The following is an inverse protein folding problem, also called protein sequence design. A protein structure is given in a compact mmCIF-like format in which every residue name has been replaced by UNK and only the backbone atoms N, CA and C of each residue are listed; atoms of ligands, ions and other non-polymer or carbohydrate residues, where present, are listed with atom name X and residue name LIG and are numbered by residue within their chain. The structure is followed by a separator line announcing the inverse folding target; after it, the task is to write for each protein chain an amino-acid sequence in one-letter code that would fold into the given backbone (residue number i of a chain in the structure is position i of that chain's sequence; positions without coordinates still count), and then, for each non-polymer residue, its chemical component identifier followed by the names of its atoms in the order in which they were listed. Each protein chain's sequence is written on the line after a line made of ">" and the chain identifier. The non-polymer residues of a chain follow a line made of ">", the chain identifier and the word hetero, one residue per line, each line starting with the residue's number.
data_IF_387464414447
#
_entry.id   IF_387464414447
#
_cell.length_a   1.000
_cell.length_b   1.000
_cell.length_c   1.000
_cell.angle_alpha   90.00
_cell.angle_beta   90.00
_cell.angle_gamma   90.00
#
_symmetry.space_group_name_H-M   'P 1'
#
loop_
_entity.id
_entity.type
_entity.pdbx_description
1 polymer ?
#
# COMPACT_ATOMS: atom_id res chain seq x y z
N UNK A 1 27.59 -17.12 17.95
CA UNK A 1 26.77 -15.88 17.88
C UNK A 1 28.35 -14.79 18.41
N UNK A 2 28.79 -14.06 17.39
CA UNK A 2 30.04 -13.05 17.87
C UNK A 2 29.89 -12.10 18.96
N UNK A 3 30.37 -12.40 20.40
CA UNK A 3 30.26 -11.24 20.97
C UNK A 3 29.97 -9.72 20.67
N UNK A 4 30.73 -9.51 19.63
CA UNK A 4 30.89 -7.99 19.40
C UNK A 4 29.52 -7.27 18.70
N UNK A 5 28.46 -8.66 17.89
CA UNK A 5 27.41 -8.35 17.62
C UNK A 5 26.46 -7.87 18.90
N UNK A 6 26.35 -8.59 19.56
CA UNK A 6 25.56 -8.58 20.82
C UNK A 6 25.66 -6.73 21.21
N UNK A 7 27.05 -6.72 21.64
CA UNK A 7 27.15 -4.90 22.07
C UNK A 7 26.83 -3.95 21.03
N UNK A 8 26.77 -4.24 19.61
CA UNK A 8 26.46 -3.62 19.09
C UNK A 8 24.30 -3.27 18.94
N UNK A 9 23.80 -4.39 19.49
CA UNK A 9 22.53 -4.68 19.50
C UNK A 9 21.55 -3.70 20.79
N UNK A 10 22.63 -3.56 21.55
CA UNK A 10 22.00 -2.80 22.86
C UNK A 10 21.91 -1.15 22.78
N UNK A 11 22.15 -0.59 21.73
CA UNK A 11 22.07 1.07 21.86
C UNK A 11 20.85 1.30 20.81
N UNK A 12 20.36 0.19 20.10
CA UNK A 12 19.13 1.22 19.28
C UNK A 12 17.81 0.33 19.63
N UNK A 13 16.98 0.84 19.98
CA UNK A 13 15.34 0.07 20.52
C UNK A 13 14.54 -0.41 19.17
N UNK A 14 15.27 -0.70 17.72
CA UNK A 14 13.77 -0.74 16.81
C UNK A 14 14.57 -2.35 17.27
N UNK A 15 16.33 -2.54 17.31
CA UNK A 15 16.42 -4.02 17.54
C UNK A 15 16.25 -4.75 18.84
N UNK A 16 15.72 -3.96 19.82
CA UNK A 16 15.02 -4.55 20.88
C UNK A 16 13.83 -5.18 20.59
N UNK A 17 12.90 -4.54 20.14
CA UNK A 17 11.73 -5.20 19.39
C UNK A 17 11.81 -6.07 17.94
N UNK A 18 12.84 -6.33 17.77
CA UNK A 18 13.21 -7.69 17.05
C UNK A 18 13.80 -8.80 17.49
N UNK A 19 14.38 -8.54 19.05
CA UNK A 19 14.95 -9.59 19.25
C UNK A 19 13.71 -10.93 19.50
N UNK A 20 12.84 -10.60 19.59
CA UNK A 20 11.70 -11.47 20.57
C UNK A 20 11.23 -12.62 19.29
N UNK A 21 10.58 -11.96 18.05
CA UNK A 21 10.47 -12.75 16.97
C UNK A 21 11.40 -13.63 16.41
N UNK A 22 12.60 -13.09 16.94
CA UNK A 22 13.41 -13.89 16.08
C UNK A 22 14.09 -15.29 16.83
N UNK A 23 13.49 -15.19 18.10
CA UNK A 23 13.76 -16.47 19.26
C UNK A 23 12.73 -17.02 19.14
N UNK A 24 11.69 -16.75 18.90
CA UNK A 24 10.23 -17.42 18.65
C UNK A 24 9.71 -18.64 17.85
N UNK A 25 10.69 -17.95 16.14
CA UNK A 25 10.68 -18.99 15.51
C UNK A 25 11.62 -20.09 15.57
N UNK A 26 12.34 -20.42 16.08
CA UNK A 26 13.27 -21.12 15.93
C UNK A 26 14.11 -21.24 14.47
N UNK A 27 14.25 -19.80 13.93
CA UNK A 27 15.02 -20.05 12.41
C UNK A 27 16.25 -20.25 12.00
N UNK A 28 17.46 -19.99 12.92
CA UNK A 28 18.57 -20.05 12.57
C UNK A 28 19.11 -21.02 11.05
N UNK A 29 18.25 -22.50 11.12
CA UNK A 29 18.30 -22.93 9.82
C UNK A 29 17.45 -22.72 8.72
N UNK A 30 16.25 -21.99 9.30
CA UNK A 30 14.91 -21.81 8.35
C UNK A 30 15.72 -20.61 7.60
N UNK A 31 16.39 -19.47 8.29
CA UNK A 31 16.62 -18.16 7.49
C UNK A 31 17.79 -18.56 6.45
N UNK A 32 18.89 -19.45 7.15
CA UNK A 32 19.50 -19.62 6.22
C UNK A 32 19.20 -20.25 4.95
N UNK A 33 17.90 -20.95 4.88
CA UNK A 33 16.88 -21.87 3.74
C UNK A 33 16.78 -21.06 2.71
N UNK A 34 15.85 -19.80 3.64
CA UNK A 34 15.31 -18.64 2.79
C UNK A 34 16.23 -17.96 2.20
N UNK A 35 17.28 -17.29 2.77
CA UNK A 35 18.39 -16.63 2.14
C UNK A 35 19.22 -17.24 1.32
N UNK A 36 19.01 -18.34 1.19
CA UNK A 36 20.03 -19.57 0.32
C UNK A 36 18.90 -20.08 -1.09
N UNK A 37 17.31 -19.80 -0.81
CA UNK A 37 16.53 -19.90 -1.90
C UNK A 37 16.27 -18.52 -2.57
N UNK A 38 16.25 -17.16 -2.05
CA UNK A 38 16.69 -15.69 -2.53
C UNK A 38 17.85 -15.69 -3.17
N UNK A 39 19.09 -16.30 -2.20
CA UNK A 39 20.24 -15.76 -2.96
C UNK A 39 20.41 -16.62 -4.65
N UNK A 40 19.78 -17.90 -4.47
CA UNK A 40 19.65 -18.57 -5.87
C UNK A 40 18.50 -18.20 -6.77
N UNK A 41 17.74 -17.78 -6.52
CA UNK A 41 16.58 -16.86 -7.23
C UNK A 41 16.79 -15.73 -7.73
N UNK A 42 17.93 -14.92 -7.00
CA UNK A 42 18.86 -13.69 -7.44
C UNK A 42 19.54 -14.17 -8.51
N UNK A 43 20.32 -15.02 -8.06
CA UNK A 43 21.43 -15.74 -9.08
C UNK A 43 21.05 -16.01 -10.79
N UNK A 44 19.89 -16.95 -10.65
CA UNK A 44 19.43 -17.34 -11.52
C UNK A 44 18.36 -16.30 -12.40
N UNK A 45 17.77 -15.13 -12.02
CA UNK A 45 17.21 -14.38 -12.73
C UNK A 45 18.29 -13.32 -13.51
N UNK A 46 19.66 -13.04 -12.57
CA UNK A 46 20.68 -12.77 -13.10
C UNK A 46 21.70 -13.23 -14.06
N UNK A 47 21.57 -14.23 -14.16
CA UNK A 47 22.83 -15.39 -14.97
C UNK A 47 22.20 -15.79 -16.59
N UNK A 48 20.85 -15.73 -16.25
CA UNK A 48 19.60 -16.17 -17.60
C UNK A 48 20.68 -17.39 -18.11
N UNK A 49 19.49 -17.36 -18.95
CA UNK A 49 20.38 -19.04 -20.31
C UNK A 49 21.28 -19.50 -20.53
N UNK A 50 22.55 -19.05 -20.04
CA UNK A 50 23.53 -19.05 -20.39
C UNK A 50 24.41 -20.89 -19.44
N UNK A 51 23.59 -20.39 -18.09
CA UNK A 51 23.94 -21.42 -17.19
C UNK A 51 22.77 -22.76 -17.04
N UNK A 52 23.21 -24.18 -17.47
CA UNK A 52 22.39 -24.97 -17.59
C UNK A 52 22.26 -25.25 -15.93
N UNK A 53 21.37 -24.66 -14.93
CA UNK A 53 20.91 -24.93 -14.17
C UNK A 53 20.22 -26.36 -13.43
N UNK A 54 20.76 -27.40 -12.98
CA UNK A 54 19.97 -28.66 -12.18
C UNK A 54 20.09 -28.37 -10.87
N UNK A 55 20.32 -26.71 -10.71
CA UNK A 55 19.58 -27.18 -9.08
C UNK A 55 18.48 -26.51 -8.49
N UNK A 56 17.81 -26.22 -9.36
CA UNK A 56 16.30 -25.35 -8.94
C UNK A 56 15.56 -25.77 -9.61
N UNK A 57 14.42 -25.91 -9.03
CA UNK A 57 13.09 -26.05 -9.84
C UNK A 57 12.10 -25.47 -10.23
N UNK A 58 13.04 -24.57 -11.03
CA UNK A 58 12.62 -23.40 -11.77
C UNK A 58 11.79 -24.06 -13.18
N UNK A 59 10.54 -23.92 -13.84
CA UNK A 59 9.78 -24.34 -14.74
C UNK A 59 10.44 -23.56 -16.20
N UNK A 60 10.47 -24.73 -17.14
CA UNK A 60 10.93 -23.77 -18.58
C UNK A 60 9.60 -22.40 -18.86
N UNK A 61 10.24 -21.29 -19.45
CA UNK A 61 9.40 -20.66 -19.40
C UNK A 61 8.82 -20.54 -20.91
N UNK A 62 9.52 -21.70 -21.80
CA UNK A 62 9.02 -21.84 -22.99
C UNK A 62 7.91 -22.56 -22.96
N UNK A 63 7.35 -23.38 -21.80
CA UNK A 63 6.17 -24.07 -21.78
C UNK A 63 5.21 -23.75 -21.02
N UNK A 64 5.45 -22.33 -20.49
CA UNK A 64 4.33 -21.22 -20.58
C UNK A 64 3.33 -21.14 -21.37
N UNK A 65 2.11 -21.29 -21.24
CA UNK A 65 0.77 -21.55 -22.36
C UNK A 65 0.71 -19.92 -22.68
N UNK A 66 1.28 -18.93 -22.69
CA UNK A 66 0.95 -17.65 -23.27
C UNK A 66 2.24 -17.07 -24.01
N UNK A 67 1.65 -16.35 -24.92
CA UNK A 67 2.98 -15.74 -26.17
C UNK A 67 2.66 -14.44 -26.37
N UNK A 68 1.78 -13.69 -25.66
CA UNK A 68 1.82 -12.43 -25.27
C UNK A 68 0.45 -11.95 -24.36
N UNK A 69 0.41 -10.86 -23.83
CA UNK A 69 -0.43 -10.12 -22.94
C UNK A 69 -0.65 -8.70 -23.53
N UNK A 70 -1.69 -7.72 -23.98
CA UNK A 70 -1.73 -7.15 -24.32
C UNK A 70 -3.05 -5.87 -23.25
N UNK A 71 -2.50 -4.96 -22.69
CA UNK A 71 -3.02 -4.29 -22.04
C UNK A 71 -3.76 -2.64 -22.22
N UNK A 72 -4.45 -2.37 -22.64
CA UNK A 72 -5.25 -1.20 -23.05
C UNK A 72 -5.42 -0.06 -21.87
N UNK A 73 -5.13 1.09 -22.14
CA UNK A 73 -5.44 2.02 -20.14
C UNK A 73 -6.71 2.87 -20.84
N UNK A 74 -6.88 3.93 -20.30
CA UNK A 74 -7.82 4.63 -20.54
C UNK A 74 -7.44 5.82 -21.07
N UNK A 75 -5.84 6.27 -21.12
CA UNK A 75 -5.24 7.31 -21.50
C UNK A 75 -4.56 7.18 -22.93
N UNK A 76 -4.90 6.02 -23.56
CA UNK A 76 -4.93 5.77 -25.09
C UNK A 76 -3.59 4.92 -25.21
N UNK A 77 -2.86 4.91 -23.83
CA UNK A 77 -1.54 4.21 -23.90
C UNK A 77 -2.24 2.45 -24.10
N UNK A 78 -0.65 1.58 -24.33
CA UNK A 78 -0.71 0.20 -24.50
C UNK A 78 0.34 -0.21 -24.16
N UNK A 79 0.25 -1.50 -22.31
CA UNK A 79 1.23 -2.53 -22.33
C UNK A 79 1.03 -3.76 -23.18
N UNK A 80 2.49 -4.06 -23.40
CA UNK A 80 2.69 -4.89 -24.18
C UNK A 80 3.33 -5.83 -23.30
N UNK A 81 3.37 -7.15 -22.95
CA UNK A 81 4.19 -7.87 -21.82
C UNK A 81 3.73 -9.52 -23.08
N UNK A 82 5.76 -9.61 -23.95
CA UNK A 82 5.79 -10.45 -24.92
C UNK A 82 7.02 -11.13 -24.78
N UNK A 83 7.86 -12.30 -25.21
CA UNK A 83 9.26 -12.57 -25.01
C UNK A 83 9.66 -12.89 -24.10
N UNK A 84 11.02 -12.17 -23.42
CA UNK A 84 11.61 -12.54 -22.03
C UNK A 84 10.66 -11.64 -20.98
N UNK A 85 9.77 -10.50 -21.08
CA UNK A 85 9.13 -9.65 -20.51
C UNK A 85 8.35 -10.77 -19.57
N UNK A 86 7.47 -11.37 -20.71
CA UNK A 86 6.26 -12.44 -20.14
C UNK A 86 6.75 -13.08 -19.65
N UNK A 87 7.90 -14.09 -19.88
CA UNK A 87 8.41 -14.85 -18.88
C UNK A 87 8.74 -14.56 -17.67
N UNK A 88 9.49 -13.85 -17.48
CA UNK A 88 10.03 -12.91 -15.96
C UNK A 88 8.41 -12.33 -15.52
N UNK A 89 7.56 -12.28 -16.31
CA UNK A 89 6.10 -11.42 -15.63
C UNK A 89 4.88 -13.19 -15.01
N UNK A 90 5.79 -14.73 -15.43
CA UNK A 90 5.07 -15.77 -14.96
C UNK A 90 6.09 -16.04 -14.44
N UNK A 91 7.49 -15.96 -14.33
CA UNK A 91 8.64 -16.62 -13.33
C UNK A 91 8.36 -16.27 -11.47
N UNK A 92 8.96 -16.98 -11.12
CA UNK A 92 9.34 -16.77 -9.75
C UNK A 92 10.55 -16.00 -9.84
N UNK A 93 10.86 -14.85 -8.71
CA UNK A 93 11.23 -13.86 -8.91
C UNK A 93 11.81 -13.43 -7.51
N UNK A 94 12.78 -12.60 -7.11
CA UNK A 94 13.01 -12.36 -5.48
C UNK A 94 12.35 -12.00 -4.94
N UNK A 95 11.83 -12.57 -2.94
CA UNK A 95 11.01 -12.25 -2.88
C UNK A 95 10.87 -10.46 -2.41
N UNK A 96 11.69 -9.88 -2.54
CA UNK A 96 11.47 -8.54 -2.20
C UNK A 96 10.43 -7.83 -3.17
N UNK A 97 10.52 -8.50 -4.80
CA UNK A 97 9.96 -8.20 -6.10
C UNK A 97 10.29 -7.94 -7.08
N UNK A 98 9.54 -7.84 -8.10
CA UNK A 98 10.28 -7.55 -9.09
C UNK A 98 11.18 -6.34 -9.53
N UNK A 99 12.48 -6.59 -10.21
CA UNK A 99 13.30 -5.79 -9.59
C UNK A 99 13.14 -4.54 -10.18
N UNK A 100 12.66 -4.06 -12.01
CA UNK A 100 12.27 -3.44 -12.65
C UNK A 100 11.35 -2.42 -11.40
N UNK A 101 10.24 -3.34 -11.01
CA UNK A 101 9.66 -2.26 -10.28
C UNK A 101 9.92 -1.63 -8.94
N UNK A 102 10.76 -2.46 -8.32
CA UNK A 102 11.88 -2.20 -7.16
C UNK A 102 12.23 -0.63 -7.14
N UNK A 103 13.29 -0.47 -9.21
CA UNK A 103 13.58 0.24 -9.37
C UNK A 103 12.62 1.67 -9.33
N UNK A 104 11.67 1.82 -9.67
CA UNK A 104 11.08 2.69 -9.69
C UNK A 104 10.27 2.47 -8.41
N UNK A 105 9.64 1.93 -7.53
CA UNK A 105 9.33 2.05 -6.35
C UNK A 105 10.58 3.07 -5.38
N UNK A 106 11.36 3.11 -5.79
CA UNK A 106 13.04 3.33 -5.07
C UNK A 106 12.68 5.37 -5.52
N UNK A 107 13.02 4.68 -6.68
CA UNK A 107 12.79 6.55 -7.26
C UNK A 107 11.74 7.28 -7.06
N UNK A 108 10.46 6.83 -7.14
CA UNK A 108 9.21 6.91 -6.64
C UNK A 108 9.52 7.65 -5.12
N UNK A 109 9.54 6.91 -3.88
CA UNK A 109 9.77 7.62 -2.47
C UNK A 109 10.92 8.17 -2.49
N UNK A 110 12.01 8.56 -3.08
CA UNK A 110 12.82 9.41 -3.55
C UNK A 110 12.46 10.88 -3.62
N UNK A 111 11.87 10.97 -4.97
CA UNK A 111 11.34 12.37 -5.44
C UNK A 111 10.23 12.46 -4.79
N UNK A 112 8.99 11.80 -4.33
CA UNK A 112 8.56 12.26 -3.35
C UNK A 112 8.42 12.39 -2.27
N UNK A 113 9.12 12.02 -1.26
CA UNK A 113 9.13 12.05 -0.08
C UNK A 113 10.59 12.52 0.36
N UNK A 114 11.42 12.85 -0.39
CA UNK A 114 13.24 12.80 -0.33
C UNK A 114 13.60 12.65 1.13
N UNK A 115 13.55 11.37 1.79
CA UNK A 115 13.97 10.74 2.85
C UNK A 115 15.46 11.31 3.34
N UNK A 116 15.50 11.39 4.49
CA UNK A 116 17.09 11.75 4.65
C UNK A 116 18.24 10.56 4.48
N UNK A 117 19.14 10.87 3.93
CA UNK A 117 19.80 9.55 3.87
C UNK A 117 20.13 8.41 5.09
N UNK A 118 19.78 7.53 4.98
CA UNK A 118 19.57 6.52 5.74
C UNK A 118 19.47 4.98 5.13
N UNK A 119 20.12 3.93 5.47
CA UNK A 119 20.02 2.53 4.80
C UNK A 119 18.29 1.54 5.12
N UNK A 120 17.84 2.12 3.45
CA UNK A 120 16.13 1.98 3.76
C UNK A 120 16.40 1.25 2.54
N UNK A 121 15.13 0.70 2.12
CA UNK A 121 14.68 -0.04 1.02
C UNK A 121 13.36 -0.17 0.81
N UNK A 122 12.81 -1.04 -0.17
CA UNK A 122 11.38 -1.33 -0.69
C UNK A 122 11.26 -2.16 -0.37
N UNK A 123 9.76 -3.37 -0.10
CA UNK A 123 9.31 -4.07 -0.42
C UNK A 123 8.05 -4.65 -0.69
N UNK A 124 7.84 -5.27 -2.17
CA UNK A 124 6.56 -5.63 -2.80
C UNK A 124 5.34 -6.36 -1.82
N UNK A 125 4.49 -5.76 -1.08
CA UNK A 125 3.24 -6.10 -0.54
C UNK A 125 2.05 -6.42 -1.77
N UNK A 126 0.96 -7.53 -0.69
CA UNK A 126 -0.40 -7.51 -1.74
C UNK A 126 -1.53 -6.02 -1.19
N UNK A 127 -1.04 -5.09 -1.25
CA UNK A 127 -1.72 -4.05 -0.72
C UNK A 127 -1.59 -3.39 0.48
N UNK A 128 -2.00 -2.65 0.84
CA UNK A 128 -1.74 -1.63 1.86
C UNK A 128 -1.80 -2.80 3.52
N UNK A 129 -2.99 -3.40 3.25
CA UNK A 129 -3.50 -4.18 4.49
C UNK A 129 -2.39 -5.53 4.85
N UNK A 130 -2.17 -6.07 3.72
CA UNK A 130 -0.66 -6.84 4.35
C UNK A 130 0.01 -6.57 4.37
N UNK A 131 0.78 -5.16 4.31
CA UNK A 131 1.68 -4.69 4.69
C UNK A 131 1.64 -3.92 6.17
N UNK A 132 0.41 -3.85 6.99
CA UNK A 132 0.18 -3.59 7.76
C UNK A 132 -0.09 -4.82 9.27
N UNK A 133 -0.45 -5.57 8.47
CA UNK A 133 -0.54 -7.02 8.81
C UNK A 133 0.92 -7.51 9.03
N UNK A 134 1.64 -7.43 8.38
CA UNK A 134 3.25 -8.04 8.58
C UNK A 134 3.36 -7.00 9.72
N UNK A 135 3.57 -5.71 9.66
CA UNK A 135 4.46 -4.78 10.84
C UNK A 135 3.77 -5.19 12.26
N UNK A 136 2.05 -5.57 11.92
CA UNK A 136 2.09 -5.86 13.22
C UNK A 136 2.63 -7.35 13.41
N UNK A 137 2.65 -8.38 12.97
CA UNK A 137 2.36 -9.63 13.32
C UNK A 137 4.13 -9.19 13.47
N UNK A 138 4.98 -8.60 12.98
CA UNK A 138 6.70 -8.92 13.19
C UNK A 138 7.08 -7.74 14.93
N UNK A 139 6.19 -7.06 15.20
CA UNK A 139 6.38 -5.71 15.69
C UNK A 139 6.08 -5.83 17.10
N UNK A 140 4.55 -6.44 17.21
CA UNK A 140 4.16 -6.63 18.41
C UNK A 140 3.57 -7.48 19.01
N UNK A 141 3.59 -8.32 20.67
CA UNK A 141 3.09 -9.26 21.57
C UNK A 141 2.03 -8.96 21.79
N UNK A 142 1.07 -9.92 22.02
CA UNK A 142 -0.12 -10.04 22.91
C UNK A 142 0.41 -9.19 24.37
N UNK A 143 -0.48 -8.14 24.39
CA UNK A 143 -0.71 -6.94 25.65
C UNK A 143 0.44 -5.78 25.46
N UNK A 144 1.13 -5.72 24.07
CA UNK A 144 1.20 -4.70 24.07
C UNK A 144 0.43 -3.73 23.29
N UNK A 145 0.56 -1.97 23.91
CA UNK A 145 0.09 -1.04 23.93
C UNK A 145 -0.10 -0.43 22.71
N UNK A 146 -0.50 0.04 21.80
CA UNK A 146 -0.33 0.73 20.75
C UNK A 146 -1.10 2.01 20.52
N UNK A 147 -0.79 2.96 20.33
CA UNK A 147 -1.33 4.45 19.77
C UNK A 147 -1.99 4.51 18.39
N UNK A 148 -3.55 4.78 18.43
CA UNK A 148 -4.15 4.60 17.52
C UNK A 148 -4.77 6.25 17.04
N UNK A 149 -5.04 6.67 16.02
CA UNK A 149 -6.16 7.50 15.85
C UNK A 149 -7.93 6.98 16.27
N UNK A 150 -8.31 7.81 16.90
CA UNK A 150 -9.44 7.51 17.41
C UNK A 150 -10.58 6.83 16.50
N UNK A 151 -10.97 7.38 15.15
CA UNK A 151 -11.51 6.64 13.92
C UNK A 151 -10.30 5.72 13.73
N UNK A 152 -11.25 3.84 14.35
CA UNK A 152 -10.20 2.72 14.08
C UNK A 152 -10.06 2.70 12.19
N UNK A 153 -10.31 3.48 11.39
CA UNK A 153 -9.66 2.97 10.11
C UNK A 153 -8.55 3.57 9.45
N UNK A 154 -7.53 3.07 10.14
CA UNK A 154 -6.35 2.78 9.48
C UNK A 154 -5.62 3.51 8.35
N UNK A 155 -7.36 3.00 7.39
CA UNK A 155 -7.02 2.94 6.37
C UNK A 155 -7.86 4.57 5.74
N UNK A 156 -8.45 5.29 6.39
CA UNK A 156 -9.39 6.50 6.02
C UNK A 156 -8.53 7.68 6.21
N UNK A 157 -7.18 7.70 7.38
CA UNK A 157 -6.85 8.75 7.24
C UNK A 157 -5.11 8.71 6.50
N UNK A 158 -4.97 7.97 6.24
CA UNK A 158 -3.38 8.31 4.98
C UNK A 158 -4.15 9.12 4.43
N UNK A 159 -3.40 10.20 4.86
CA UNK A 159 -3.05 11.60 3.43
C UNK A 159 -2.44 10.33 2.29
N UNK A 160 -3.13 10.13 1.38
CA UNK A 160 -2.52 9.57 0.16
C UNK A 160 -2.52 10.66 -0.47
N UNK A 161 -0.28 10.36 -0.05
CA UNK A 161 0.15 11.68 -0.56
C UNK A 161 0.07 11.88 -2.18
N UNK A 162 0.38 10.38 -2.67
CA UNK A 162 -0.27 10.47 -4.01
C UNK A 162 -2.11 11.38 -4.42
N UNK A 163 -2.39 12.00 -3.80
CA UNK A 163 -4.04 12.33 -3.82
C UNK A 163 -3.55 14.00 -2.93
N UNK A 164 -2.51 14.27 -2.26
CA UNK A 164 -2.54 15.17 -1.46
C UNK A 164 -2.53 16.52 -2.62
N UNK A 165 -3.31 17.82 -2.76
CA UNK A 165 -3.29 18.66 -3.57
C UNK A 165 -2.13 19.90 -3.43
N UNK A 166 -1.54 19.58 -1.91
CA UNK A 166 -0.51 20.39 -1.08
C UNK A 166 0.63 19.29 -1.04
N UNK A 167 1.60 19.47 -1.32
CA UNK A 167 2.69 18.34 -0.45
C UNK A 167 2.81 18.80 0.90
N UNK A 168 2.82 17.82 1.73
CA UNK A 168 2.58 17.71 3.20
C UNK A 168 3.81 16.74 3.18
N UNK A 169 5.18 17.20 4.36
CA UNK A 169 6.06 16.45 4.43
C UNK A 169 5.53 15.00 5.16
N UNK A 170 6.17 13.74 4.40
CA UNK A 170 5.66 12.42 5.00
C UNK A 170 6.29 12.35 6.22
N UNK A 171 5.91 11.68 6.88
CA UNK A 171 7.21 11.11 8.59
C UNK A 171 7.88 10.12 7.91
N UNK A 172 8.22 9.84 6.64
CA UNK A 172 9.26 9.56 6.32
C UNK A 172 10.61 10.12 5.29
N UNK A 173 9.87 11.24 5.27
CA UNK A 173 10.81 12.79 5.08
C UNK A 173 11.47 13.46 6.43
N UNK A 174 10.47 13.19 7.58
CA UNK A 174 11.30 13.86 8.76
C UNK A 174 12.20 12.65 9.67
N UNK A 175 12.39 11.63 9.15
CA UNK A 175 12.75 10.02 9.72
C UNK A 175 14.52 10.62 9.70
N UNK A 176 15.01 11.01 10.85
CA UNK A 176 16.55 10.95 10.59
C UNK A 176 17.19 9.64 11.77
N UNK A 177 16.33 9.07 12.19
CA UNK A 177 16.76 7.85 13.10
C UNK A 177 16.46 6.19 12.62
N UNK A 178 15.58 6.31 11.41
CA UNK A 178 14.93 5.17 10.79
C UNK A 178 13.90 4.34 11.87
N UNK A 179 13.21 5.13 12.08
CA UNK A 179 12.04 4.62 12.92
C UNK A 179 10.60 4.81 12.42
N UNK A 180 10.80 4.96 11.03
CA UNK A 180 9.42 4.84 10.41
C UNK A 180 9.49 4.04 9.26
N UNK A 181 8.30 3.06 9.60
CA UNK A 181 7.99 2.51 7.98
C UNK A 181 6.72 3.23 7.57
N UNK A 182 6.96 3.45 6.78
CA UNK A 182 5.87 3.42 5.65
C UNK A 182 5.23 2.76 4.62
N UNK A 183 4.31 2.55 4.54
CA UNK A 183 2.86 1.84 4.02
C UNK A 183 2.46 2.32 2.65
N UNK A 184 2.77 1.93 1.50
CA UNK A 184 1.86 2.44 0.47
C UNK A 184 1.09 1.34 -0.13
N UNK A 185 0.02 1.71 -1.47
CA UNK A 185 -0.85 1.17 -1.79
C UNK A 185 -1.45 1.63 -3.44
N UNK A 186 -1.47 0.75 -4.30
CA UNK A 186 -2.03 1.06 -5.36
C UNK A 186 -3.72 1.31 -5.71
N UNK A 187 -4.17 0.58 -4.58
CA UNK A 187 -5.95 -0.26 -4.49
C UNK A 187 -6.52 0.90 -4.39
N UNK A 188 -6.15 2.36 -4.50
CA UNK A 188 -7.04 3.24 -4.47
C UNK A 188 -6.05 4.19 -5.75
N UNK A 189 -5.18 3.91 -6.62
CA UNK A 189 -4.51 4.71 -7.51
C UNK A 189 -5.01 4.08 -8.87
N UNK A 190 -4.46 3.07 -9.07
CA UNK A 190 -4.93 1.83 -10.02
C UNK A 190 -6.30 0.99 -9.86
N UNK A 191 -5.98 0.02 -9.04
CA UNK A 191 -6.83 -0.89 -8.70
C UNK A 191 -6.81 -1.69 -7.91
N UNK A 192 -7.63 -1.79 -6.73
CA UNK A 192 -8.32 -2.63 -6.06
C UNK A 192 -7.78 -4.23 -6.02
N UNK A 193 -8.11 -4.35 -7.25
CA UNK A 193 -8.03 -6.10 -7.38
C UNK A 193 -6.36 -6.47 -8.26
N UNK A 194 -5.75 -5.21 -8.35
CA UNK A 194 -4.13 -5.59 -8.66
C UNK A 194 -3.55 -6.20 -7.09
N UNK A 195 -4.47 -5.95 -6.28
CA UNK A 195 -3.85 -6.16 -4.47
C UNK A 195 -2.40 -5.55 -4.47
N UNK A 196 -1.50 -4.72 -4.86
CA UNK A 196 -0.88 -3.95 -5.24
C UNK A 196 -0.46 -3.51 -4.00
N UNK A 197 0.87 -2.92 -3.24
CA UNK A 197 1.42 -1.81 -2.64
C UNK A 197 3.00 -2.58 -1.66
N UNK A 198 3.46 -1.30 -1.49
CA UNK A 198 5.05 -1.64 -0.90
C UNK A 198 4.99 -1.02 0.42
N UNK A 199 5.90 -1.71 1.24
CA UNK A 199 6.71 -1.37 2.44
C UNK A 199 7.64 -0.44 2.24
N UNK A 200 7.69 0.69 3.00
CA UNK A 200 9.33 1.21 2.70
C UNK A 200 10.43 1.76 4.74
N UNK A 201 11.04 1.14 4.53
CA UNK A 201 11.55 0.60 5.83
C UNK A 201 12.75 0.65 6.16
N UNK A 202 13.80 0.80 6.81
CA UNK A 202 15.12 0.51 7.46
C UNK A 202 15.51 -1.13 7.01
N UNK A 203 16.24 -0.90 6.58
CA UNK A 203 16.99 -2.56 5.66
C UNK A 203 16.91 -3.70 6.65
N UNK A 204 17.44 -3.60 7.87
CA UNK A 204 17.10 -4.45 8.79
C UNK A 204 15.55 -4.91 9.49
N UNK A 205 14.75 -3.61 8.94
CA UNK A 205 13.46 -4.46 9.26
C UNK A 205 12.94 -5.17 8.17
N UNK A 206 13.45 -4.77 6.81
CA UNK A 206 12.84 -4.96 5.58
C UNK A 206 13.15 -6.43 5.54
N UNK A 207 14.47 -6.80 5.69
CA UNK A 207 15.00 -8.09 5.47
C UNK A 207 13.78 -8.68 6.35
N UNK A 208 13.63 -8.85 7.48
CA UNK A 208 12.79 -9.48 8.72
C UNK A 208 11.12 -9.69 7.19
N UNK A 209 10.86 -8.65 7.52
CA UNK A 209 9.52 -8.48 6.62
C UNK A 209 9.21 -9.29 5.14
N UNK A 210 10.75 -9.61 4.45
CA UNK A 210 11.00 -10.46 3.40
C UNK A 210 11.09 -11.65 3.69
N UNK A 211 11.65 -12.09 4.92
CA UNK A 211 11.46 -13.84 5.99
C UNK A 211 9.96 -14.25 6.17
N UNK A 212 8.79 -12.98 6.48
CA UNK A 212 7.88 -13.14 7.05
C UNK A 212 6.57 -13.27 5.36
N UNK A 213 7.51 -12.90 4.79
CA UNK A 213 6.34 -12.73 3.16
C UNK A 213 6.84 -14.12 2.61
N UNK A 214 8.19 -14.40 2.88
CA UNK A 214 8.49 -16.29 2.26
C UNK A 214 7.91 -17.29 3.27
N UNK A 215 7.65 -16.97 4.51
CA UNK A 215 6.81 -18.12 5.01
C UNK A 215 5.06 -17.99 4.65
N UNK A 216 4.88 -16.98 4.39
CA UNK A 216 3.39 -16.64 3.82
C UNK A 216 3.12 -17.20 2.68
N UNK A 217 3.51 -16.31 1.68
CA UNK A 217 2.88 -16.13 0.50
C UNK A 217 4.29 -16.39 -0.59
N UNK A 218 5.34 -16.27 -0.38
CA UNK A 218 6.83 -16.68 -1.27
C UNK A 218 6.73 -14.81 -1.55
N UNK A 219 5.99 -14.64 -2.57
CA UNK A 219 6.24 -13.12 -2.96
C UNK A 219 4.82 -12.82 -3.54
N UNK A 220 4.54 -11.48 -3.96
CA UNK A 220 3.40 -11.17 -4.34
C UNK A 220 4.01 -11.55 -5.82
N UNK A 221 2.20 -11.41 -6.97
CA UNK A 221 2.19 -11.64 -8.01
C UNK A 221 2.91 -11.13 -8.74
N UNK A 222 4.02 -11.53 -9.87
CA UNK A 222 4.96 -10.97 -10.48
C UNK A 222 4.19 -10.31 -11.73
N UNK A 223 3.09 -11.36 -12.59
CA UNK A 223 2.09 -10.30 -13.31
C UNK A 223 1.37 -9.13 -12.73
N UNK A 224 0.92 -9.50 -11.28
CA UNK A 224 0.09 -8.18 -11.38
C UNK A 224 1.45 -6.64 -11.19
N UNK A 225 2.48 -7.19 -10.75
CA UNK A 225 4.04 -6.34 -10.61
C UNK A 225 3.79 -6.03 -11.98
N UNK A 226 4.16 -6.74 -12.71
CA UNK A 226 4.29 -5.87 -14.31
C UNK A 226 3.19 -5.00 -14.89
N UNK A 227 1.98 -5.07 -14.18
CA UNK A 227 1.15 -4.04 -14.68
C UNK A 227 1.32 -2.79 -13.58
N UNK A 228 1.96 -2.20 -13.21
CA UNK A 228 2.16 -1.28 -12.15
C UNK A 228 2.81 -0.51 -12.67
N UNK A 229 3.38 -0.16 -13.80
CA UNK A 229 4.10 0.85 -14.80
C UNK A 229 3.23 2.01 -15.14
N UNK A 230 2.42 2.31 -14.62
CA UNK A 230 1.30 3.38 -14.77
C UNK A 230 0.89 4.35 -13.95
N UNK A 231 1.38 4.24 -12.90
CA UNK A 231 1.22 5.36 -11.56
C UNK A 231 0.27 6.47 -12.02
N UNK A 232 0.51 7.23 -13.08
CA UNK A 232 0.25 8.73 -13.21
C UNK A 232 -1.10 9.29 -14.09
N UNK A 233 -2.19 8.20 -13.79
CA UNK A 233 -3.36 8.83 -14.13
C UNK A 233 -4.59 9.29 -13.10
N UNK A 234 -3.88 8.76 -12.00
CA UNK A 234 -5.34 9.13 -10.75
C UNK A 234 -5.80 10.66 -10.53
N UNK A 235 -4.49 10.87 -10.37
CA UNK A 235 -4.90 12.05 -9.60
C UNK A 235 -5.71 13.65 -10.11
N UNK A 236 -6.23 13.78 -11.18
CA UNK A 236 -6.63 14.77 -11.69
C UNK A 236 -7.94 14.26 -11.46
N UNK A 237 -8.52 12.79 -11.68
CA UNK A 237 -9.69 12.63 -12.28
C UNK A 237 -10.64 12.86 -10.41
N UNK A 238 -9.44 12.48 -9.52
CA UNK A 238 -10.49 12.50 -8.43
C UNK A 238 -10.13 14.25 -7.64
N UNK A 239 -8.95 14.91 -8.12
CA UNK A 239 -8.86 16.40 -8.37
C UNK A 239 -10.16 16.87 -8.44
N UNK A 240 -10.87 16.71 -9.29
CA UNK A 240 -12.09 17.08 -10.75
C UNK A 240 -13.53 16.75 -9.69
N UNK A 241 -13.28 15.24 -8.83
CA UNK A 241 -14.28 15.29 -8.24
C UNK A 241 -14.65 15.63 -6.69
N UNK A 242 -13.59 16.39 -6.77
CA UNK A 242 -13.30 16.84 -4.71
C UNK A 242 -14.12 18.15 -5.62
N UNK A 243 -13.62 18.85 -6.51
CA UNK A 243 -13.74 20.18 -6.58
C UNK A 243 -15.71 20.35 -7.00
N UNK A 244 -15.79 19.30 -7.94
CA UNK A 244 -17.61 19.11 -8.06
C UNK A 244 -18.67 18.87 -6.80
N UNK A 245 -17.79 18.24 -5.73
CA UNK A 245 -18.68 17.59 -4.63
C UNK A 245 -18.38 18.78 -3.96
N UNK A 246 -17.33 19.57 -3.49
CA UNK A 246 -17.43 20.52 -3.04
C UNK A 246 -18.26 21.76 -3.05
N UNK A 247 -18.58 22.05 -4.34
CA UNK A 247 -18.75 22.81 -4.70
C UNK A 247 -20.82 22.72 -4.66
N UNK A 248 -20.90 21.55 -5.29
CA UNK A 248 -22.61 21.11 -4.57
C UNK A 248 -22.60 21.35 -3.06
N UNK A 249 -21.89 20.48 -1.97
CA UNK A 249 -21.78 21.02 -0.91
C UNK A 249 -21.73 22.77 -0.23
N UNK A 250 -21.34 23.24 -1.26
CA UNK A 250 -21.37 24.94 -0.53
C UNK A 250 -22.43 25.19 -1.29
N UNK A 251 -23.45 24.83 -2.11
CA UNK A 251 -24.81 25.59 -1.88
C UNK A 251 -25.89 25.25 -0.62
N UNK A 252 -25.93 24.69 0.33
CA UNK A 252 -26.08 23.52 1.24
C UNK A 252 -25.33 23.96 2.59
N UNK A 253 -24.59 24.88 2.28
CA UNK A 253 -23.31 25.77 3.46
C UNK A 253 -24.24 25.92 4.68
N UNK A 254 -25.38 26.59 4.74
CA UNK A 254 -25.86 27.03 6.08
C UNK A 254 -26.41 25.96 6.92
N UNK A 255 -26.91 24.17 6.06
CA UNK A 255 -26.87 23.65 6.94
C UNK A 255 -25.66 22.71 7.30
N UNK A 256 -25.07 22.99 6.52
CA UNK A 256 -23.58 22.12 6.69
C UNK A 256 -21.94 22.56 6.72
N UNK A 257 -21.17 21.89 7.57
CA UNK A 257 -19.92 22.71 7.92
C UNK A 257 -18.51 21.52 7.23
N UNK A 258 -18.28 21.87 6.15
CA UNK A 258 -17.50 21.04 5.01
C UNK A 258 -15.94 21.68 4.58
N UNK A 259 -14.90 21.48 5.47
CA UNK A 259 -13.79 21.59 5.03
C UNK A 259 -13.29 20.98 3.65
N UNK A 260 -12.65 21.56 2.59
CA UNK A 260 -12.25 21.32 1.57
C UNK A 260 -10.76 20.55 2.00
N UNK A 261 -11.35 19.06 1.53
CA UNK A 261 -9.84 18.15 2.05
C UNK A 261 -9.05 18.42 0.78
N UNK A 262 -7.54 18.23 2.05
CA UNK A 262 -6.22 18.32 1.29
C UNK A 262 -5.94 17.52 0.26
N UNK A 263 -6.26 16.05 0.57
CA UNK A 263 -5.82 15.12 0.26
C UNK A 263 -7.16 13.62 0.12
N UNK A 264 -7.18 12.60 -0.44
CA UNK A 264 -8.00 11.24 -0.41
C UNK A 264 -9.24 11.15 -1.00
N UNK A 265 -10.20 10.47 -0.76
CA UNK A 265 -11.40 9.65 -1.49
C UNK A 265 -12.36 10.12 -0.50
N UNK A 266 -12.13 10.94 0.80
CA UNK A 266 -13.26 11.02 1.61
C UNK A 266 -13.08 12.77 1.86
N UNK A 267 -14.84 12.90 1.93
CA UNK A 267 -15.59 14.43 2.24
C UNK A 267 -16.19 13.95 4.06
N UNK A 268 -15.94 14.61 4.84
CA UNK A 268 -16.38 15.13 6.49
C UNK A 268 -16.95 16.13 6.01
N UNK A 269 -18.01 16.23 6.12
CA UNK A 269 -19.45 17.21 6.42
C UNK A 269 -20.08 17.07 7.92
N UNK A 270 -19.42 17.82 8.61
CA UNK A 270 -20.49 18.10 10.16
C UNK A 270 -21.73 18.50 9.12
N UNK A 271 -23.38 18.04 10.10
CA UNK A 271 -24.48 18.53 9.52
C UNK A 271 -25.16 19.48 10.51
N UNK A 272 -25.60 20.63 10.51
CA UNK A 272 -26.23 21.37 11.98
C UNK A 272 -27.47 20.45 12.31
N UNK A 273 -27.59 20.90 13.69
CA UNK A 273 -28.96 20.20 14.23
C UNK A 273 -28.91 18.32 14.02
N UNK A 274 -28.22 17.92 13.54
CA UNK A 274 -27.97 16.32 14.07
C UNK A 274 -26.71 16.04 14.75
N UNK A 275 -27.21 15.59 16.34
CA UNK A 275 -26.47 14.96 16.74
C UNK A 275 -25.69 13.16 16.46
N UNK A 276 -26.44 12.64 15.81
CA UNK A 276 -26.34 11.16 15.44
C UNK A 276 -26.53 11.16 14.02
N UNK A 277 -26.35 10.31 13.28
CA UNK A 277 -25.96 10.29 12.08
C UNK A 277 -26.97 9.06 11.27
N UNK A 278 -27.42 8.34 12.30
CA UNK A 278 -28.17 7.34 12.63
C UNK A 278 -29.83 7.61 12.49
N UNK A 279 -29.92 8.80 13.34
CA UNK A 279 -31.04 9.75 13.37
C UNK A 279 -31.34 10.61 12.02
N UNK A 280 -30.45 11.08 10.98
CA UNK A 280 -30.32 11.33 9.63
C UNK A 280 -31.37 10.05 8.80
N UNK A 281 -30.26 8.92 8.79
CA UNK A 281 -31.45 7.64 8.19
C UNK A 281 -32.95 7.63 8.21
N UNK A 282 -33.11 7.97 9.70
CA UNK A 282 -34.89 7.44 9.96
C UNK A 282 -35.57 9.12 9.96
N UNK A 283 -35.14 10.25 10.47
CA UNK A 283 -35.97 11.35 10.32
C UNK A 283 -35.98 12.22 8.82
N UNK A 284 -34.88 12.34 8.14
CA UNK A 284 -34.56 12.90 6.55
C UNK A 284 -34.73 12.29 5.39
N UNK A 285 -35.05 10.99 5.42
CA UNK A 285 -34.60 10.11 4.21
C UNK A 285 -35.72 8.75 4.20
N UNK A 286 -36.79 9.54 3.98
CA UNK A 286 -38.39 8.19 4.17
C UNK A 286 -37.73 7.06 3.08
N UNK A 287 -37.76 5.42 3.35
CA UNK A 287 -37.89 4.63 2.88
C UNK A 287 -38.22 4.54 1.50
N UNK A 288 -39.45 5.79 0.66
CA UNK A 288 -39.88 5.71 -0.54
C UNK A 288 -38.98 6.82 -1.33
N UNK A 289 -37.63 7.08 -0.99
CA UNK A 289 -36.78 8.23 -2.06
C UNK A 289 -35.42 6.80 -2.04
N UNK A 290 -34.93 6.51 -3.21
CA UNK A 290 -34.15 5.61 -3.65
C UNK A 290 -32.78 7.10 -3.70
N UNK A 291 -32.18 6.64 -2.09
CA UNK A 291 -31.02 7.40 -1.67
C UNK A 291 -30.16 7.05 -2.42
N UNK A 292 -29.40 8.00 -3.30
CA UNK A 292 -28.28 7.46 -3.94
C UNK A 292 -26.85 7.84 -3.54
N UNK A 293 -27.13 8.01 -1.92
CA UNK A 293 -25.90 8.53 -1.03
C UNK A 293 -26.01 7.66 -0.20
N UNK A 294 -24.50 6.90 0.04
CA UNK A 294 -24.23 6.12 0.98
C UNK A 294 -23.17 7.00 2.38
N UNK A 295 -24.01 7.26 3.37
CA UNK A 295 -23.64 8.11 4.48
C UNK A 295 -22.51 6.86 5.42
N UNK A 296 -21.68 7.78 5.92
CA UNK A 296 -21.01 6.66 7.45
C UNK A 296 -20.53 7.46 8.74
N UNK A 297 -20.66 7.36 9.78
CA UNK A 297 -20.43 7.98 11.19
C UNK A 297 -18.91 7.92 11.18
N UNK A 298 -18.51 9.25 11.62
CA UNK A 298 -16.50 9.08 11.68
C UNK A 298 -16.41 8.63 13.01
N UNK A 299 -17.13 8.99 13.98
CA UNK A 299 -16.94 8.66 15.49
C UNK A 299 -18.23 8.63 15.94
N UNK A 300 -19.00 7.42 17.19
CA UNK A 300 -20.06 7.11 17.80
C UNK A 300 -20.08 8.54 18.45
N UNK A 301 -21.53 8.92 18.18
CA UNK A 301 -22.30 10.11 18.62
C UNK A 301 -21.82 11.59 18.23
N UNK A 302 -21.04 11.77 16.81
CA UNK A 302 -20.49 13.01 16.27
C UNK A 302 -21.08 12.93 15.41
N UNK A 303 -21.63 14.49 15.13
CA UNK A 303 -22.42 15.30 14.03
C UNK A 303 -21.75 15.33 12.49
N UNK A 304 -20.88 13.99 12.27
CA UNK A 304 -19.65 13.64 11.39
C UNK A 304 -20.33 13.17 10.39
N UNK A 305 -20.74 13.60 9.01
CA UNK A 305 -21.37 12.32 8.15
C UNK A 305 -20.10 12.12 7.09
N UNK A 306 -19.96 10.97 6.25
CA UNK A 306 -18.78 10.56 5.57
C UNK A 306 -19.76 10.48 4.23
N UNK A 307 -19.26 11.44 3.33
CA UNK A 307 -19.33 11.41 1.93
C UNK A 307 -18.55 10.97 1.19
N UNK A 308 -18.95 9.34 0.50
CA UNK A 308 -18.03 8.96 -0.33
C UNK A 308 -18.32 8.86 -1.53
N UNK A 309 -17.61 8.64 -2.42
CA UNK A 309 -17.74 8.44 -3.95
C UNK A 309 -16.84 7.96 -4.84
N UNK A 310 -16.47 7.05 -4.63
CA UNK A 310 -15.29 6.27 -5.47
C UNK A 310 -15.88 5.61 -6.68
N UNK A 311 -17.34 4.91 -6.64
CA UNK A 311 -18.45 4.50 -7.73
C UNK A 311 -19.32 4.92 -8.40
N UNK A 312 -19.63 6.57 -8.40
CA UNK A 312 -20.46 7.43 -9.26
C UNK A 312 -20.01 7.93 -10.48
N UNK A 313 -20.66 7.61 -11.48
CA UNK A 313 -20.94 7.98 -12.95
C UNK A 313 -20.78 9.52 -13.22
N UNK A 314 -20.36 10.36 -14.05
CA UNK A 314 -19.92 11.77 -13.86
C UNK A 314 -21.40 12.32 -14.88
N UNK A 315 -22.70 11.85 -15.39
CA UNK A 315 -23.03 12.05 -16.22
C UNK A 315 -24.66 12.47 -15.97
N UNK A 316 -24.76 12.67 -14.53
CA UNK A 316 -26.24 12.73 -13.93
C UNK A 316 -26.17 13.82 -12.51
N UNK A 317 -26.58 14.87 -12.65
CA UNK A 317 -26.73 15.76 -11.87
C UNK A 317 -27.85 15.22 -10.87
N UNK A 318 -27.01 14.63 -9.65
CA UNK A 318 -27.96 13.91 -8.33
C UNK A 318 -27.30 14.19 -7.33
N UNK A 319 -27.35 15.79 -6.50
CA UNK A 319 -27.08 16.25 -5.62
C UNK A 319 -28.16 17.36 -5.21
N UNK A 320 -29.89 17.15 -5.95
CA UNK A 320 -30.61 18.09 -5.98
C UNK A 320 -31.42 17.46 -4.91
#
# INVERSE_FOLDING_TARGET
>A
MNKEIVKKLNFNPLYALLRNYTESCQIQSVEEFFKFYSESASLSYKVGRQMLSLAEGMPNEDAFPYTKMTVETRDGGTLVLEGQELGKALQYVPSQGLPSLLSELRSFQQDLHKPPALPRDVLVTNGGQHGIYQCVDLLLEPGDPILTTQVYSILEKQPFELFSWKQVPSFLSLDVCGRVIRLDSISKVISSGLRGGWVTAPKVLLERLELHSQAELLHSCTLAQSLHSHLHAARELYRRRRDALYAALCEVRELTQCPLPSAGLFFWARVHGVDDVYNMRYAFFPTSLPTKIALKEKEPHTSVTLVTRSRADNTKPGLQ
#
